data_IF_329249258418
#
_entry.id   IF_329249258418
#
_cell.length_a   1.000
_cell.length_b   1.000
_cell.length_c   1.000
_cell.angle_alpha   90.00
_cell.angle_beta   90.00
_cell.angle_gamma   90.00
#
_symmetry.space_group_name_H-M   'P 1'
#
loop_
_entity.id
_entity.type
_entity.pdbx_description
1 polymer ?
#
# COMPACT_ATOMS: atom_id res chain seq x y z
N UNK A 1 8.38 -24.43 -10.12
CA UNK A 1 8.37 -24.96 -10.92
C UNK A 1 10.09 -24.78 -11.73
N UNK A 2 10.36 -25.60 -11.97
CA UNK A 2 11.85 -26.26 -12.48
C UNK A 2 12.17 -26.31 -13.82
N UNK A 3 13.28 -25.88 -14.35
CA UNK A 3 13.42 -25.76 -16.06
C UNK A 3 13.03 -27.41 -16.06
N UNK A 4 13.48 -28.48 -15.81
CA UNK A 4 13.11 -30.18 -16.04
C UNK A 4 11.50 -29.92 -15.90
N UNK A 5 10.98 -29.34 -14.94
CA UNK A 5 9.41 -29.43 -15.49
C UNK A 5 8.87 -28.83 -16.39
N UNK A 6 9.26 -27.83 -16.79
CA UNK A 6 8.87 -26.86 -17.95
C UNK A 6 9.15 -27.62 -18.67
N UNK A 7 10.69 -28.11 -19.13
CA UNK A 7 10.59 -29.26 -20.30
C UNK A 7 9.67 -30.61 -20.63
N UNK A 8 9.23 -31.19 -19.51
CA UNK A 8 7.83 -31.97 -19.36
C UNK A 8 6.98 -31.81 -19.76
N UNK A 9 6.65 -30.09 -19.83
CA UNK A 9 5.17 -29.59 -19.89
C UNK A 9 5.14 -29.17 -21.26
N UNK A 10 6.01 -29.28 -22.00
CA UNK A 10 6.44 -28.38 -23.34
C UNK A 10 6.30 -27.08 -23.28
N UNK A 11 7.12 -26.70 -21.94
CA UNK A 11 6.99 -25.10 -21.22
C UNK A 11 8.22 -24.20 -22.24
N UNK A 12 8.14 -23.50 -23.35
CA UNK A 12 9.24 -22.60 -23.43
C UNK A 12 9.99 -21.75 -22.50
N UNK A 13 8.96 -21.06 -21.77
CA UNK A 13 8.58 -19.83 -21.04
C UNK A 13 7.70 -19.18 -20.38
N UNK A 14 8.05 -19.04 -18.66
CA UNK A 14 6.19 -18.43 -18.04
C UNK A 14 5.90 -17.06 -18.55
N UNK A 15 4.66 -17.46 -18.74
CA UNK A 15 4.13 -16.16 -18.84
C UNK A 15 3.92 -15.19 -18.02
N UNK A 16 3.61 -15.78 -16.51
CA UNK A 16 3.56 -14.67 -15.19
C UNK A 16 4.54 -15.87 -14.64
N UNK A 17 5.36 -14.45 -13.17
CA UNK A 17 5.77 -15.11 -12.18
C UNK A 17 5.30 -14.40 -11.18
N UNK A 18 4.67 -15.58 -9.87
CA UNK A 18 3.92 -15.25 -8.85
C UNK A 18 4.70 -15.09 -8.21
N UNK A 19 5.01 -14.06 -6.84
CA UNK A 19 6.16 -13.72 -6.17
C UNK A 19 5.57 -13.74 -4.70
N UNK A 20 5.13 -14.83 -3.46
CA UNK A 20 4.60 -14.96 -2.49
C UNK A 20 5.32 -14.21 -1.28
N UNK A 21 5.81 -13.38 -0.96
CA UNK A 21 6.77 -12.96 -0.19
C UNK A 21 5.67 -13.77 1.38
N UNK A 22 6.63 -14.43 2.04
CA UNK A 22 6.65 -14.29 3.09
C UNK A 22 8.00 -13.77 3.66
N UNK A 23 8.14 -13.34 4.89
CA UNK A 23 8.96 -12.17 5.36
C UNK A 23 10.26 -12.56 4.43
N UNK A 24 10.97 -11.53 3.70
CA UNK A 24 12.61 -11.90 2.95
C UNK A 24 13.30 -10.78 3.79
N UNK A 25 14.22 -11.24 4.67
CA UNK A 25 15.01 -10.63 5.57
C UNK A 25 16.38 -10.76 4.92
N UNK A 26 17.10 -9.54 4.52
CA UNK A 26 18.24 -9.63 3.68
C UNK A 26 19.87 -9.93 4.45
N UNK A 27 19.29 -10.74 5.24
CA UNK A 27 20.40 -10.63 6.41
C UNK A 27 21.14 -12.36 6.58
N UNK A 28 22.04 -13.08 6.57
CA UNK A 28 22.71 -13.74 6.77
C UNK A 28 22.34 -15.13 7.34
N UNK A 29 21.69 -14.61 8.65
CA UNK A 29 20.89 -15.49 9.44
C UNK A 29 20.01 -15.74 9.26
N UNK A 30 19.11 -15.32 8.02
CA UNK A 30 18.14 -15.59 7.43
C UNK A 30 18.29 -17.04 5.63
N UNK A 31 17.44 -18.01 6.31
CA UNK A 31 17.69 -18.77 4.62
C UNK A 31 17.55 -18.40 3.87
N UNK A 32 16.22 -17.45 3.44
CA UNK A 32 16.02 -16.84 2.49
C UNK A 32 16.85 -16.05 1.59
N UNK A 33 17.69 -15.29 2.67
CA UNK A 33 18.94 -14.05 2.14
C UNK A 33 20.08 -15.12 1.53
N UNK A 34 20.09 -16.42 2.53
CA UNK A 34 21.35 -17.14 1.59
C UNK A 34 21.07 -17.92 0.47
N UNK A 35 19.35 -18.11 0.06
CA UNK A 35 19.02 -18.77 -0.93
C UNK A 35 19.44 -17.73 -2.13
N UNK A 36 19.22 -16.53 -1.94
CA UNK A 36 18.98 -15.75 -2.59
C UNK A 36 20.65 -15.23 -3.32
N UNK A 37 21.22 -14.68 -2.54
CA UNK A 37 22.84 -14.71 -2.77
C UNK A 37 23.43 -15.92 -3.27
N UNK A 38 23.17 -17.31 -2.72
CA UNK A 38 23.49 -18.59 -3.42
C UNK A 38 22.74 -18.56 -4.75
N UNK A 39 21.76 -18.45 -5.15
CA UNK A 39 21.04 -18.37 -6.56
C UNK A 39 22.01 -17.51 -7.22
N UNK A 40 21.78 -16.17 -6.95
CA UNK A 40 22.74 -15.06 -7.52
C UNK A 40 23.85 -15.30 -7.71
N UNK A 41 24.73 -16.13 -7.02
CA UNK A 41 26.59 -16.51 -6.93
C UNK A 41 26.36 -17.98 -8.15
N UNK A 42 25.33 -18.78 -8.04
CA UNK A 42 25.40 -19.41 -9.01
C UNK A 42 24.75 -19.48 -10.38
N UNK A 43 24.87 -18.12 -10.78
CA UNK A 43 24.54 -17.48 -12.19
C UNK A 43 23.12 -17.19 -12.29
N UNK A 44 22.00 -17.66 -11.42
CA UNK A 44 20.47 -17.42 -11.52
C UNK A 44 20.60 -16.40 -11.57
N UNK A 45 19.99 -15.17 -12.58
CA UNK A 45 19.49 -14.12 -12.65
C UNK A 45 18.31 -13.68 -11.57
N UNK A 46 18.29 -12.29 -11.68
CA UNK A 46 16.87 -11.66 -10.61
C UNK A 46 16.01 -12.44 -12.16
N UNK A 47 14.20 -12.66 -11.36
CA UNK A 47 13.30 -12.54 -12.55
C UNK A 47 13.44 -12.42 -13.55
N UNK A 48 13.99 -10.73 -13.07
CA UNK A 48 13.21 -9.76 -14.21
C UNK A 48 14.30 -9.57 -15.24
N UNK A 49 15.90 -9.60 -15.20
CA UNK A 49 17.26 -9.87 -15.78
C UNK A 49 17.17 -11.02 -16.85
N UNK A 50 16.21 -12.31 -16.29
CA UNK A 50 16.64 -13.52 -16.83
C UNK A 50 14.98 -13.11 -18.02
N UNK A 51 14.02 -12.89 -17.35
CA UNK A 51 12.98 -12.27 -18.16
C UNK A 51 12.42 -11.60 -18.41
N UNK A 52 12.89 -10.47 -18.94
CA UNK A 52 12.77 -9.14 -19.30
C UNK A 52 11.39 -9.04 -19.71
N UNK A 53 10.59 -9.54 -20.41
CA UNK A 53 9.13 -9.69 -20.92
C UNK A 53 8.22 -10.06 -20.52
N UNK A 54 8.28 -10.84 -19.26
CA UNK A 54 7.52 -11.50 -18.84
C UNK A 54 6.84 -10.54 -17.43
N UNK A 55 5.49 -10.78 -17.32
CA UNK A 55 5.04 -9.83 -16.30
C UNK A 55 5.55 -10.33 -14.72
N UNK A 56 6.09 -9.57 -13.61
CA UNK A 56 5.83 -9.77 -12.48
C UNK A 56 4.96 -9.70 -11.16
N UNK A 57 4.10 -9.67 -11.16
CA UNK A 57 3.39 -9.81 -10.05
C UNK A 57 3.25 -10.27 -8.82
N UNK A 58 3.30 -8.99 -7.71
CA UNK A 58 3.49 -9.60 -6.64
C UNK A 58 2.04 -9.81 -5.96
N UNK A 59 2.01 -10.95 -4.52
CA UNK A 59 0.96 -10.75 -3.58
C UNK A 59 1.57 -11.48 -2.33
N UNK A 60 0.71 -11.60 -1.92
CA UNK A 60 0.71 -12.32 -0.25
C UNK A 60 0.71 -11.17 0.86
N UNK A 61 0.58 -11.84 2.07
CA UNK A 61 0.79 -10.36 3.37
C UNK A 61 1.79 -9.44 3.53
N UNK A 62 2.83 -10.11 3.17
CA UNK A 62 4.03 -9.36 3.01
C UNK A 62 4.32 -7.95 2.16
N UNK A 63 3.76 -8.70 0.97
CA UNK A 63 3.58 -7.54 -0.25
C UNK A 63 2.80 -6.12 -0.04
N UNK A 64 1.40 -6.73 0.68
CA UNK A 64 0.46 -6.24 1.25
C UNK A 64 0.67 -5.00 2.04
N UNK A 65 1.42 -5.75 3.10
CA UNK A 65 2.07 -4.49 3.52
C UNK A 65 2.96 -3.23 3.62
N UNK A 66 4.26 -4.36 2.72
CA UNK A 66 5.42 -3.34 1.79
C UNK A 66 5.13 -2.39 0.42
N UNK A 67 3.25 -2.34 0.28
CA UNK A 67 3.34 -1.90 -0.59
C UNK A 67 3.65 0.01 -1.30
N UNK A 68 3.43 0.65 -0.17
CA UNK A 68 4.12 2.04 0.34
C UNK A 68 5.37 1.87 0.84
N UNK A 69 6.02 3.33 1.21
CA UNK A 69 7.51 3.15 1.77
C UNK A 69 6.33 2.72 3.52
N UNK A 70 7.45 2.20 4.34
CA UNK A 70 7.31 1.40 5.57
C UNK A 70 8.62 1.58 6.29
N UNK A 71 8.32 1.78 7.75
CA UNK A 71 9.59 1.68 8.07
C UNK A 71 9.83 0.26 8.78
N UNK A 72 11.57 0.28 8.36
CA UNK A 72 12.22 -1.06 8.75
C UNK A 72 12.92 -1.11 10.13
N UNK A 73 12.05 -1.63 10.98
CA UNK A 73 12.82 -1.26 12.46
C UNK A 73 14.33 -2.32 12.57
N UNK A 74 14.40 -3.47 12.07
CA UNK A 74 15.73 -3.92 12.26
C UNK A 74 17.53 -3.04 11.43
N UNK A 75 16.47 -2.02 10.29
CA UNK A 75 17.62 -1.45 9.41
C UNK A 75 17.75 -0.02 10.30
N UNK A 76 16.17 0.28 11.01
CA UNK A 76 16.29 1.51 11.38
C UNK A 76 15.96 3.06 10.57
N UNK A 77 15.60 2.29 9.32
CA UNK A 77 15.37 3.38 8.18
C UNK A 77 13.86 3.26 7.22
N UNK A 78 13.31 4.02 7.03
CA UNK A 78 12.38 4.44 6.25
C UNK A 78 12.80 3.72 4.31
N UNK A 79 12.05 2.54 4.76
CA UNK A 79 11.80 1.85 2.85
C UNK A 79 11.63 2.24 2.23
N UNK A 80 11.36 1.84 0.93
CA UNK A 80 10.66 2.32 -0.55
C UNK A 80 9.82 0.93 -0.20
N UNK A 81 9.11 1.47 -1.45
CA UNK A 81 7.45 -0.10 -1.42
C UNK A 81 8.42 -1.02 -2.17
N UNK A 82 8.26 -2.03 -1.83
CA UNK A 82 8.49 -3.29 -2.18
C UNK A 82 8.17 -4.04 -3.62
N UNK A 83 7.47 -2.89 -4.69
CA UNK A 83 7.45 -2.80 -5.85
C UNK A 83 8.31 -2.05 -6.61
N UNK A 84 9.02 -1.32 -6.17
CA UNK A 84 10.85 -0.35 -6.49
C UNK A 84 11.48 -1.51 -6.48
N UNK A 85 11.93 -1.96 -5.25
CA UNK A 85 13.24 -2.50 -4.64
C UNK A 85 13.05 -4.05 -5.34
N UNK A 86 11.91 -4.73 -5.73
CA UNK A 86 11.52 -5.94 -6.41
C UNK A 86 11.22 -5.80 -8.08
N UNK A 87 11.28 -4.64 -8.07
CA UNK A 87 11.20 -4.16 -9.75
C UNK A 87 10.09 -5.13 -10.37
N UNK A 88 9.04 -5.35 -9.72
CA UNK A 88 7.80 -5.79 -9.96
C UNK A 88 6.78 -4.43 -10.82
N UNK A 89 6.07 -5.46 -12.04
CA UNK A 89 5.19 -4.51 -12.67
C UNK A 89 3.87 -4.33 -11.78
N UNK A 90 2.73 -5.05 -11.40
CA UNK A 90 1.99 -5.04 -10.16
C UNK A 90 1.84 -6.01 -8.43
N UNK A 91 1.44 -4.80 -7.55
CA UNK A 91 1.39 -6.09 -6.68
C UNK A 91 -0.44 -5.94 -5.99
N UNK A 92 -0.60 -7.18 -5.95
CA UNK A 92 -2.09 -7.07 -5.33
C UNK A 92 -2.09 -7.43 -3.68
N UNK A 93 -2.90 -7.03 -3.40
CA UNK A 93 -2.93 -6.38 -1.92
C UNK A 93 -4.66 -7.10 -1.24
N UNK A 94 -5.07 -7.13 -0.45
CA UNK A 94 -6.38 -7.99 0.40
C UNK A 94 -6.90 -8.91 -0.40
N UNK A 95 -7.95 -8.87 -1.02
CA UNK A 95 -8.85 -10.66 -1.33
C UNK A 95 -7.88 -10.57 -3.05
N UNK A 96 -7.06 -10.88 -2.93
CA UNK A 96 -6.31 -10.62 -4.32
C UNK A 96 -6.91 -11.88 -5.20
N UNK A 97 -7.95 -12.99 -4.84
CA UNK A 97 -8.71 -13.89 -5.73
C UNK A 97 -9.00 -13.27 -6.68
N UNK A 98 -10.09 -12.41 -6.88
CA UNK A 98 -10.74 -11.44 -7.83
C UNK A 98 -9.93 -10.76 -8.62
N UNK A 99 -8.51 -10.74 -8.00
CA UNK A 99 -7.60 -9.66 -8.85
C UNK A 99 -6.69 -10.10 -9.62
N UNK A 100 -6.34 -11.33 -9.12
CA UNK A 100 -5.66 -12.13 -9.89
C UNK A 100 -6.42 -12.92 -11.26
N UNK A 101 -7.58 -13.18 -10.85
CA UNK A 101 -8.02 -13.82 -11.74
C UNK A 101 -8.00 -12.52 -13.45
N UNK A 102 -8.86 -11.92 -12.46
CA UNK A 102 -9.01 -10.32 -13.81
C UNK A 102 -7.83 -9.93 -14.53
N UNK A 103 -6.66 -9.90 -13.08
CA UNK A 103 -4.96 -9.80 -13.92
C UNK A 103 -4.58 -10.99 -15.20
N UNK A 104 -4.77 -12.36 -14.51
CA UNK A 104 -5.05 -13.19 -15.85
C UNK A 104 -5.83 -13.03 -16.95
N UNK A 105 -6.76 -12.68 -16.79
CA UNK A 105 -7.81 -12.87 -17.69
C UNK A 105 -7.25 -11.95 -18.94
N UNK A 106 -6.87 -10.52 -18.68
CA UNK A 106 -6.19 -9.26 -19.17
C UNK A 106 -5.47 -9.65 -20.32
N UNK A 107 -4.09 -10.49 -19.64
CA UNK A 107 -3.26 -10.57 -20.23
C UNK A 107 -3.08 -11.97 -21.03
N UNK A 108 -4.06 -12.85 -20.43
CA UNK A 108 -4.54 -13.90 -21.76
C UNK A 108 -5.18 -13.10 -23.10
N UNK A 109 -5.95 -12.09 -22.79
CA UNK A 109 -6.48 -11.27 -24.18
C UNK A 109 -5.19 -10.15 -24.58
N UNK A 110 -3.85 -10.29 -24.41
CA UNK A 110 -3.09 -9.65 -24.67
C UNK A 110 -2.82 -8.03 -24.22
N UNK A 111 -3.70 -8.06 -23.26
CA UNK A 111 -3.63 -6.40 -22.75
C UNK A 111 -2.35 -6.74 -22.26
N UNK A 112 -1.41 -5.42 -21.84
CA UNK A 112 -0.18 -5.22 -21.59
C UNK A 112 -0.43 -5.04 -19.64
N UNK A 113 0.76 -5.19 -19.08
CA UNK A 113 0.46 -5.23 -17.60
C UNK A 113 0.50 -3.88 -17.04
N UNK A 114 1.21 -2.92 -17.90
CA UNK A 114 0.85 -1.64 -17.91
C UNK A 114 -0.16 -0.66 -17.96
N UNK A 115 -0.79 -1.16 -18.59
CA UNK A 115 -2.74 -0.78 -18.96
C UNK A 115 -3.55 -1.27 -17.89
N UNK A 116 -2.76 -1.96 -17.20
CA UNK A 116 -3.99 -2.38 -16.49
C UNK A 116 -3.94 -2.11 -14.71
N UNK A 117 -5.14 -0.82 -14.45
CA UNK A 117 -4.45 0.28 -13.78
C UNK A 117 -5.97 0.34 -12.95
N UNK A 118 -6.76 0.13 -13.49
CA UNK A 118 -8.67 -0.16 -12.68
C UNK A 118 -8.87 -1.38 -11.89
N UNK A 119 -7.92 -2.31 -12.19
CA UNK A 119 -8.43 -3.62 -10.98
C UNK A 119 -8.47 -2.73 -9.46
N UNK A 120 -9.38 -3.00 -8.56
CA UNK A 120 -9.39 -2.93 -7.20
C UNK A 120 -8.01 -3.68 -6.36
N UNK A 121 -7.76 -3.39 -5.38
CA UNK A 121 -6.63 -4.09 -4.61
C UNK A 121 -5.49 -4.43 -5.43
N UNK A 122 -5.18 -3.76 -6.11
CA UNK A 122 -3.62 -3.46 -6.95
C UNK A 122 -2.96 -2.11 -7.08
N UNK A 123 -1.71 -2.16 -6.76
CA UNK A 123 -0.75 -1.53 -6.39
C UNK A 123 0.01 -1.19 -7.62
N UNK A 124 0.70 -0.27 -8.29
CA UNK A 124 2.03 0.00 -9.39
C UNK A 124 2.33 1.18 -9.42
N UNK A 125 3.57 1.27 -9.62
CA UNK A 125 4.42 2.45 -9.92
C UNK A 125 4.24 2.86 -11.09
N UNK A 126 3.81 4.42 -11.22
CA UNK A 126 3.07 5.56 -12.06
C UNK A 126 4.57 6.48 -12.16
N UNK A 127 4.53 6.82 -13.22
CA UNK A 127 6.16 7.90 -13.51
C UNK A 127 5.01 9.33 -13.67
N UNK A 128 4.20 9.56 -14.05
CA UNK A 128 2.95 10.65 -14.43
C UNK A 128 2.10 10.62 -13.63
N UNK A 129 1.54 12.11 -13.65
CA UNK A 129 0.01 11.96 -12.84
C UNK A 129 -1.05 12.09 -13.93
N UNK A 130 -2.06 11.10 -13.71
CA UNK A 130 -2.81 10.81 -14.83
C UNK A 130 -3.84 12.63 -14.38
N UNK A 131 -4.53 12.82 -16.05
CA UNK A 131 -4.90 14.00 -16.04
C UNK A 131 -6.51 13.78 -15.71
N UNK A 132 -6.95 14.96 -14.87
CA UNK A 132 -7.96 15.05 -14.20
C UNK A 132 -8.11 14.86 -13.23
N UNK A 133 -6.96 14.35 -12.24
CA UNK A 133 -6.80 13.98 -10.79
C UNK A 133 -6.38 15.76 -9.98
N UNK A 134 -6.82 15.67 -8.72
CA UNK A 134 -6.37 16.76 -7.80
C UNK A 134 -4.78 16.13 -7.43
N UNK A 135 -3.96 16.72 -7.83
CA UNK A 135 -2.54 17.04 -7.01
C UNK A 135 -3.28 17.62 -5.37
N UNK A 136 -2.66 16.67 -4.11
CA UNK A 136 -2.49 17.28 -3.17
C UNK A 136 -0.99 17.03 -2.55
N UNK A 137 -0.63 18.44 -2.74
CA UNK A 137 0.83 18.62 -2.54
C UNK A 137 1.17 18.59 -0.31
N UNK A 138 2.20 17.00 -0.47
CA UNK A 138 2.02 16.63 0.98
C UNK A 138 3.77 16.69 1.07
N UNK A 139 4.09 18.14 0.58
CA UNK A 139 5.37 18.31 0.61
C UNK A 139 5.82 19.09 2.80
N UNK A 140 4.84 19.33 2.87
CA UNK A 140 4.05 19.98 4.16
C UNK A 140 4.05 19.60 4.81
N UNK A 141 4.51 18.63 6.14
CA UNK A 141 4.32 17.70 7.43
C UNK A 141 2.66 18.85 8.15
N UNK A 142 1.47 18.29 8.15
CA UNK A 142 0.86 18.73 8.92
C UNK A 142 1.46 18.70 10.47
N UNK A 143 1.72 20.52 10.79
CA UNK A 143 1.81 20.62 12.27
C UNK A 143 0.51 19.75 13.10
N UNK A 144 0.87 19.16 14.37
CA UNK A 144 -0.45 18.58 15.06
C UNK A 144 -0.98 19.65 15.22
N UNK A 145 -1.76 20.04 15.01
CA UNK A 145 -3.03 20.87 16.19
C UNK A 145 -3.21 20.47 17.44
N UNK A 146 -3.40 21.85 18.34
CA UNK A 146 -3.62 22.03 19.69
C UNK A 146 -4.13 20.44 20.25
N UNK A 147 -3.98 19.54 20.77
CA UNK A 147 -4.96 18.01 21.09
C UNK A 147 -5.54 18.70 22.15
N UNK A 148 -7.16 18.96 21.95
CA UNK A 148 -8.06 19.21 22.74
C UNK A 148 -7.79 18.33 24.11
N UNK A 149 -7.55 18.51 25.47
CA UNK A 149 -7.15 17.58 26.43
C UNK A 149 -8.55 16.76 26.05
N UNK A 150 -8.58 15.43 26.46
CA UNK A 150 -10.10 15.06 26.07
C UNK A 150 -10.18 14.98 27.82
N UNK A 151 -11.18 15.37 28.26
CA UNK A 151 -11.81 15.75 29.75
C UNK A 151 -12.10 14.26 30.50
N UNK A 152 -11.49 13.72 31.15
CA UNK A 152 -11.93 12.50 31.75
C UNK A 152 -13.39 12.34 31.94
N UNK A 153 -14.24 11.61 31.80
CA UNK A 153 -15.56 11.86 31.67
C UNK A 153 -16.04 11.30 33.03
N UNK A 154 -14.98 10.74 34.09
CA UNK A 154 -15.43 10.07 35.28
C UNK A 154 -14.67 11.40 36.63
N UNK A 155 -13.99 13.00 36.16
CA UNK A 155 -13.85 14.09 37.09
C UNK A 155 -15.11 14.23 37.60
N UNK A 156 -15.15 14.18 39.29
CA UNK A 156 -15.75 14.18 40.26
C UNK A 156 -15.71 15.87 39.89
N UNK A 157 -17.19 16.82 39.90
CA UNK A 157 -17.90 17.99 39.50
C UNK A 157 -17.40 19.00 41.13
N UNK A 158 -16.08 18.62 41.86
CA UNK A 158 -15.62 18.79 43.08
C UNK A 158 -14.60 19.86 42.60
N UNK A 159 -13.57 19.34 41.31
CA UNK A 159 -11.89 19.43 41.48
C UNK A 159 -12.38 21.10 40.57
N UNK A 160 -12.83 22.40 41.51
CA UNK A 160 -13.01 23.40 40.94
C UNK A 160 -12.05 23.55 39.65
N UNK A 161 -10.45 23.43 39.48
CA UNK A 161 -9.54 23.94 38.69
C UNK A 161 -10.25 23.43 36.94
N UNK A 162 -10.59 21.95 36.89
CA UNK A 162 -11.32 21.90 35.94
C UNK A 162 -12.10 22.39 34.73
N UNK A 163 -13.46 23.28 35.87
CA UNK A 163 -14.55 24.10 35.50
C UNK A 163 -14.50 25.31 34.60
N UNK A 164 -12.82 26.17 35.21
CA UNK A 164 -12.72 27.17 34.30
C UNK A 164 -12.51 27.42 33.15
N UNK A 165 -12.42 26.37 32.21
CA UNK A 165 -12.34 26.27 30.76
C UNK A 165 -13.77 25.64 30.06
N UNK A 166 -14.42 24.99 30.79
CA UNK A 166 -16.05 24.78 30.30
C UNK A 166 -16.48 26.26 30.43
N UNK A 167 -16.24 27.72 31.28
CA UNK A 167 -17.00 28.70 31.59
C UNK A 167 -16.90 29.69 30.44
N UNK A 168 -15.58 29.16 29.80
CA UNK A 168 -15.06 30.12 28.70
C UNK A 168 -15.70 29.89 26.84
N UNK A 169 -16.01 28.36 27.29
CA UNK A 169 -17.06 27.48 26.15
C UNK A 169 -18.32 28.81 26.19
N UNK A 170 -19.41 29.79 25.46
CA UNK A 170 -20.11 30.52 25.45
C UNK A 170 -21.55 29.37 25.88
N UNK A 171 -23.21 30.22 25.77
CA UNK A 171 -24.09 29.67 25.52
C UNK A 171 -23.81 28.17 24.83
N UNK A 172 -23.97 26.75 26.15
CA UNK A 172 -24.23 25.67 25.64
C UNK A 172 -25.47 25.34 25.09
N UNK A 173 -25.76 25.23 23.66
CA UNK A 173 -26.59 24.83 23.49
C UNK A 173 -27.69 23.99 23.66
N UNK A 174 -28.91 24.06 23.80
CA UNK A 174 -29.99 22.55 24.43
C UNK A 174 -29.96 21.45 23.64
N UNK A 175 -29.34 20.20 24.62
CA UNK A 175 -29.35 19.52 23.74
C UNK A 175 -30.43 18.24 23.52
N UNK A 176 -32.02 19.19 23.30
CA UNK A 176 -32.80 19.16 22.77
C UNK A 176 -33.79 19.87 21.88
N UNK A 177 -32.91 20.72 21.43
CA UNK A 177 -33.23 21.23 19.87
C UNK A 177 -32.78 20.69 18.91
N UNK A 178 -33.74 20.09 18.12
CA UNK A 178 -33.33 19.29 16.89
C UNK A 178 -32.80 20.11 15.83
N UNK A 179 -31.71 20.28 15.80
CA UNK A 179 -30.82 21.16 14.58
C UNK A 179 -31.26 20.06 13.31
N UNK A 180 -31.50 20.31 12.01
CA UNK A 180 -31.58 20.10 10.62
C UNK A 180 -29.91 20.21 10.25
N UNK A 181 -28.90 19.22 10.84
CA UNK A 181 -27.71 18.94 10.05
C UNK A 181 -28.01 19.43 8.27
N UNK A 182 -27.82 20.03 7.76
CA UNK A 182 -27.19 19.85 6.45
C UNK A 182 -25.94 19.80 6.57
N UNK A 183 -25.96 17.77 5.49
CA UNK A 183 -24.49 17.25 5.23
C UNK A 183 -24.28 18.18 4.10
N UNK A 184 -23.70 19.33 4.10
CA UNK A 184 -22.99 19.80 2.67
C UNK A 184 -21.89 18.57 2.18
N UNK A 185 -22.29 17.90 1.06
CA UNK A 185 -21.17 17.26 0.03
C UNK A 185 -20.04 18.12 0.64
N UNK A 186 -19.37 17.59 1.32
CA UNK A 186 -18.11 18.45 1.44
C UNK A 186 -17.23 18.55 -0.14
N UNK A 187 -16.79 20.51 0.32
CA UNK A 187 -16.17 20.39 -1.51
C UNK A 187 -14.71 20.18 -1.68
N UNK A 188 -14.59 19.52 -0.78
CA UNK A 188 -13.01 18.99 -0.14
C UNK A 188 -13.02 17.37 -0.65
N UNK A 189 -12.54 17.25 -1.91
CA UNK A 189 -11.67 16.44 -2.57
C UNK A 189 -12.55 15.15 -2.76
N UNK A 190 -12.98 15.13 -4.24
CA UNK A 190 -13.38 13.62 -4.51
C UNK A 190 -11.75 12.45 -4.54
N UNK A 191 -12.05 11.83 -3.23
CA UNK A 191 -10.97 11.05 -2.83
C UNK A 191 -10.52 9.92 -4.14
N UNK A 192 -11.67 9.53 -4.87
CA UNK A 192 -11.76 8.57 -5.91
C UNK A 192 -10.20 9.04 -6.95
N UNK A 193 -10.32 10.46 -7.19
CA UNK A 193 -9.25 11.24 -8.13
C UNK A 193 -8.52 12.09 -7.21
N UNK A 194 -7.73 11.61 -6.14
CA UNK A 194 -6.97 12.29 -5.77
C UNK A 194 -5.49 11.52 -6.24
N UNK A 195 -4.25 12.05 -6.05
CA UNK A 195 -2.91 12.23 -5.95
C UNK A 195 -2.45 12.96 -4.64
N UNK A 196 -1.48 11.81 -4.36
CA UNK A 196 -0.72 12.85 -3.34
C UNK A 196 0.93 12.92 -3.84
N UNK A 197 1.41 13.83 -4.01
CA UNK A 197 3.01 14.45 -4.28
C UNK A 197 3.98 15.08 -3.17
#
# INVERSE_FOLDING_TARGET
>A
MSREEMDQLGWDSCDIIIVTGDAYVDHPSFGMAIIGRLLEAQGFRRCKEAYKHVPIVLGGIEASLRRIAHYDYWQDKVRHSILIDACADILLYGNAERAIVEVAQRLSYGHKIEDITDIRGTAFVRRDTPQGWYEVDSTRIDRPGKVDKIINPYVNTQDTQACAIEQEKGPVEDPQEAKVVQILASPRMTRDKTVIR
#
